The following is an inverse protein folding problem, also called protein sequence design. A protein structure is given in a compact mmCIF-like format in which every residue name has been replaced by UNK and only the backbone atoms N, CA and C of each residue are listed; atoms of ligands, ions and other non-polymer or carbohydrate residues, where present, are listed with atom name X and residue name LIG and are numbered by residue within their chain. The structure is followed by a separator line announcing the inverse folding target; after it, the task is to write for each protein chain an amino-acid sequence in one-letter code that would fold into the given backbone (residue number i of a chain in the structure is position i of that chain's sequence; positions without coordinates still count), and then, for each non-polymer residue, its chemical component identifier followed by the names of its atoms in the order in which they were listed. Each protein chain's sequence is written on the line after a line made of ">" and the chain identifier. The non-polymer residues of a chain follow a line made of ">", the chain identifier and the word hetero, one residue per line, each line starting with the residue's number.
data_IF_368996444089
#
_entry.id   IF_368996444089
#
_cell.length_a   1.000
_cell.length_b   1.000
_cell.length_c   1.000
_cell.angle_alpha   90.00
_cell.angle_beta   90.00
_cell.angle_gamma   90.00
#
_symmetry.space_group_name_H-M   'P 1'
#
loop_
_entity.id
_entity.type
_entity.pdbx_description
1 polymer ?
#
# COMPACT_ATOMS: atom_id res chain seq x y z
N UNK A 1 -107.27 5.83 -17.32
CA UNK A 1 -105.81 4.59 -16.72
C UNK A 1 -104.87 4.69 -18.19
N UNK A 2 -104.71 5.87 -18.29
CA UNK A 2 -104.05 6.22 -19.97
C UNK A 2 -102.20 7.14 -19.61
N UNK A 3 -102.35 7.58 -18.61
CA UNK A 3 -101.28 9.17 -18.15
C UNK A 3 -100.39 8.26 -17.54
N UNK A 4 -99.53 7.43 -17.26
CA UNK A 4 -98.65 6.54 -16.83
C UNK A 4 -97.58 5.99 -17.66
N UNK A 5 -98.12 6.22 -18.85
CA UNK A 5 -96.79 5.72 -20.48
C UNK A 5 -96.05 6.90 -20.57
N UNK A 6 -96.39 8.24 -20.40
CA UNK A 6 -95.72 9.11 -21.23
C UNK A 6 -94.63 9.95 -20.60
N UNK A 7 -93.97 9.39 -19.21
CA UNK A 7 -93.28 9.96 -18.39
C UNK A 7 -91.54 9.54 -18.40
N UNK A 8 -91.58 7.99 -18.95
CA UNK A 8 -90.54 7.08 -19.12
C UNK A 8 -89.22 7.49 -19.72
N UNK A 9 -89.46 8.61 -20.53
CA UNK A 9 -88.75 8.45 -22.28
C UNK A 9 -87.73 9.46 -22.22
N UNK A 10 -87.68 10.89 -20.97
CA UNK A 10 -87.44 11.95 -21.18
C UNK A 10 -86.09 11.60 -19.96
N UNK A 11 -85.15 11.30 -19.71
CA UNK A 11 -83.82 11.49 -19.39
C UNK A 11 -83.13 10.63 -19.69
N UNK A 12 -82.55 9.79 -20.47
CA UNK A 12 -81.20 9.12 -20.38
C UNK A 12 -80.65 10.91 -21.50
N UNK A 13 -80.05 11.41 -20.77
CA UNK A 13 -79.30 12.98 -20.84
C UNK A 13 -78.40 12.10 -21.34
N UNK A 14 -78.18 12.97 -22.95
CA UNK A 14 -76.80 11.82 -23.57
C UNK A 14 -75.63 12.64 -22.88
N UNK A 15 -74.31 11.78 -22.96
CA UNK A 15 -73.33 12.26 -22.10
C UNK A 15 -72.88 13.47 -22.16
N UNK A 16 -72.51 14.69 -21.05
CA UNK A 16 -72.25 15.96 -21.83
C UNK A 16 -70.72 15.68 -22.15
N UNK A 17 -70.52 16.33 -23.89
CA UNK A 17 -69.78 16.51 -24.46
C UNK A 17 -68.02 16.54 -23.85
N UNK A 18 -68.46 17.78 -22.83
CA UNK A 18 -67.10 17.94 -21.68
C UNK A 18 -66.69 16.98 -20.38
N UNK A 19 -68.01 16.01 -20.21
CA UNK A 19 -67.24 14.81 -19.59
C UNK A 19 -66.76 14.17 -20.67
N UNK A 20 -66.95 13.73 -21.32
CA UNK A 20 -66.22 12.77 -22.34
C UNK A 20 -65.34 13.07 -22.73
N UNK A 21 -64.92 14.68 -23.22
CA UNK A 21 -63.68 14.99 -23.69
C UNK A 21 -62.78 14.82 -22.49
N UNK A 22 -63.40 15.45 -21.28
CA UNK A 22 -62.56 15.72 -20.09
C UNK A 22 -62.18 14.19 -19.81
N UNK A 23 -62.69 13.04 -19.35
CA UNK A 23 -62.81 11.49 -19.48
C UNK A 23 -61.24 11.22 -20.65
N UNK A 24 -61.42 11.45 -21.81
CA UNK A 24 -60.45 11.23 -23.09
C UNK A 24 -59.09 11.65 -22.10
N UNK A 25 -59.15 13.00 -21.92
CA UNK A 25 -58.15 13.73 -21.76
C UNK A 25 -57.59 12.99 -20.32
N UNK A 26 -58.22 12.94 -19.28
CA UNK A 26 -57.73 12.11 -18.03
C UNK A 26 -57.14 10.86 -18.46
N UNK A 27 -57.83 9.62 -19.22
CA UNK A 27 -57.11 8.49 -19.81
C UNK A 27 -55.91 8.69 -20.74
N UNK A 28 -55.78 9.29 -21.36
CA UNK A 28 -54.69 9.64 -22.20
C UNK A 28 -53.50 10.69 -21.69
N UNK A 29 -53.37 11.55 -20.56
CA UNK A 29 -52.70 11.69 -19.10
C UNK A 29 -51.83 10.83 -18.90
N UNK A 30 -53.00 9.94 -18.34
CA UNK A 30 -53.00 8.41 -17.67
C UNK A 30 -52.34 7.14 -18.54
N UNK A 31 -52.43 7.53 -19.43
CA UNK A 31 -51.57 5.99 -20.46
C UNK A 31 -50.19 6.47 -21.08
N UNK A 32 -50.20 7.81 -20.93
CA UNK A 32 -48.97 8.48 -21.27
C UNK A 32 -48.30 8.29 -19.97
N UNK A 33 -48.36 8.92 -18.99
CA UNK A 33 -47.64 8.45 -17.55
C UNK A 33 -47.41 6.79 -17.59
N UNK A 34 -48.20 6.07 -18.03
CA UNK A 34 -47.98 4.31 -17.69
C UNK A 34 -47.03 4.03 -18.57
N UNK A 35 -46.93 4.64 -19.65
CA UNK A 35 -46.11 4.47 -20.50
C UNK A 35 -44.51 5.18 -20.13
N UNK A 36 -44.51 6.40 -19.66
CA UNK A 36 -43.28 6.80 -19.01
C UNK A 36 -42.50 6.33 -17.84
N UNK A 37 -43.90 5.91 -16.56
CA UNK A 37 -43.20 5.22 -15.93
C UNK A 37 -41.89 4.38 -15.49
N UNK A 38 -42.42 3.00 -16.75
CA UNK A 38 -41.19 2.24 -16.79
C UNK A 38 -39.61 2.79 -16.85
N UNK A 39 -39.52 3.86 -17.80
CA UNK A 39 -38.37 4.23 -18.11
C UNK A 39 -37.71 4.90 -17.30
N UNK A 40 -38.60 5.57 -16.46
CA UNK A 40 -38.15 6.92 -15.05
C UNK A 40 -37.76 5.94 -14.10
N UNK A 41 -38.27 5.02 -13.62
CA UNK A 41 -37.67 3.75 -12.97
C UNK A 41 -36.60 2.69 -12.99
N UNK A 42 -36.20 2.83 -14.23
CA UNK A 42 -35.06 1.98 -15.12
C UNK A 42 -34.05 3.07 -14.82
N UNK A 43 -33.93 4.24 -15.01
CA UNK A 43 -33.21 5.30 -15.40
C UNK A 43 -33.04 5.55 -13.43
N UNK A 44 -33.66 5.78 -12.77
CA UNK A 44 -33.53 5.84 -11.61
C UNK A 44 -32.61 4.61 -11.10
N UNK A 45 -32.81 3.09 -11.20
CA UNK A 45 -32.25 1.89 -10.74
C UNK A 45 -30.83 2.22 -11.52
N UNK A 46 -30.58 2.62 -12.78
CA UNK A 46 -29.08 2.65 -13.05
C UNK A 46 -28.65 3.31 -12.46
N UNK A 47 -28.90 4.58 -12.08
CA UNK A 47 -28.16 5.96 -11.64
C UNK A 47 -27.73 5.60 -10.06
N UNK A 48 -28.98 4.72 -9.34
CA UNK A 48 -28.25 4.02 -7.75
C UNK A 48 -27.22 3.21 -7.86
N UNK A 49 -27.69 2.27 -9.08
CA UNK A 49 -26.69 1.29 -9.35
C UNK A 49 -25.18 1.80 -9.85
N UNK A 50 -24.97 2.89 -10.64
CA UNK A 50 -23.89 3.61 -10.72
C UNK A 50 -23.32 4.38 -9.65
N UNK A 51 -24.31 5.00 -8.78
CA UNK A 51 -23.58 5.60 -7.63
C UNK A 51 -23.08 4.72 -6.47
N UNK A 52 -23.93 3.32 -6.52
CA UNK A 52 -23.37 2.69 -5.49
C UNK A 52 -22.10 1.66 -5.87
N UNK A 53 -21.74 1.72 -7.50
CA UNK A 53 -20.46 1.12 -7.60
C UNK A 53 -19.09 1.93 -7.64
N UNK A 54 -19.11 3.61 -7.41
CA UNK A 54 -18.88 4.30 -7.63
C UNK A 54 -18.29 4.53 -6.14
N UNK A 55 -19.19 4.78 -5.40
CA UNK A 55 -19.11 4.45 -3.69
C UNK A 55 -18.20 3.39 -3.19
N UNK A 56 -19.00 2.19 -3.76
CA UNK A 56 -17.57 1.18 -3.93
C UNK A 56 -16.11 1.42 -3.77
N UNK A 57 -16.12 1.66 -5.16
CA UNK A 57 -14.50 2.15 -5.92
C UNK A 57 -13.83 3.30 -5.02
N UNK A 58 -14.16 4.34 -4.22
CA UNK A 58 -13.81 5.25 -3.74
C UNK A 58 -13.51 4.67 -2.09
N UNK A 59 -14.02 3.91 -1.79
CA UNK A 59 -14.48 3.18 -0.40
C UNK A 59 -12.73 2.86 -0.56
N UNK A 60 -12.59 1.45 -1.40
CA UNK A 60 -11.78 0.71 -1.91
C UNK A 60 -10.63 1.57 -1.94
N UNK A 61 -10.50 2.47 -2.97
CA UNK A 61 -8.95 3.33 -2.83
C UNK A 61 -8.88 4.26 -1.76
N UNK A 62 -9.75 4.66 -0.79
CA UNK A 62 -8.87 5.19 0.56
C UNK A 62 -8.63 4.42 1.29
N UNK A 63 -9.18 3.20 1.62
CA UNK A 63 -8.54 1.60 2.45
C UNK A 63 -7.42 1.55 1.77
N UNK A 64 -6.83 1.75 0.07
CA UNK A 64 -5.76 1.01 -0.02
C UNK A 64 -5.16 1.65 0.12
N UNK A 65 -5.48 3.75 -0.37
CA UNK A 65 -4.30 4.38 -0.22
C UNK A 65 -4.03 4.38 1.55
N UNK A 66 -4.81 4.50 2.73
CA UNK A 66 -4.54 4.32 3.88
C UNK A 66 -3.67 3.36 4.30
N UNK A 67 -4.18 2.04 3.52
CA UNK A 67 -2.95 0.79 3.98
C UNK A 67 -1.37 1.38 3.57
N UNK A 68 -1.53 1.73 1.89
CA UNK A 68 -0.22 2.11 1.33
C UNK A 68 0.50 3.09 1.97
N UNK A 69 -0.24 4.21 2.83
CA UNK A 69 0.14 5.16 3.08
C UNK A 69 1.20 4.70 5.16
N UNK A 70 0.31 3.74 5.29
CA UNK A 70 0.70 2.91 6.29
C UNK A 70 1.79 2.26 6.37
N UNK A 71 1.97 1.39 5.48
CA UNK A 71 3.15 0.79 5.00
C UNK A 71 4.26 1.66 4.40
N UNK A 72 4.28 2.63 3.97
CA UNK A 72 5.36 3.32 3.63
C UNK A 72 5.91 3.96 4.81
N UNK A 73 5.10 4.82 5.96
CA UNK A 73 5.25 5.22 6.89
C UNK A 73 6.26 4.24 7.92
N UNK A 74 5.74 3.15 7.99
CA UNK A 74 6.77 1.78 8.74
C UNK A 74 7.91 1.60 8.03
N UNK A 75 7.72 1.76 6.92
CA UNK A 75 9.25 0.90 6.18
C UNK A 75 10.06 2.38 6.25
N UNK A 76 9.98 3.75 6.16
CA UNK A 76 10.31 4.53 6.22
C UNK A 76 11.14 4.90 7.79
N UNK A 77 10.21 4.72 9.21
CA UNK A 77 11.03 4.71 10.20
C UNK A 77 11.38 3.83 10.33
N UNK A 78 11.48 2.41 9.89
CA UNK A 78 12.64 1.36 9.80
C UNK A 78 13.43 1.59 9.53
N UNK A 79 13.80 2.17 8.31
CA UNK A 79 14.45 2.68 7.64
C UNK A 79 16.05 3.36 8.79
N UNK A 80 14.79 4.67 8.87
CA UNK A 80 15.82 5.72 9.52
C UNK A 80 16.57 5.25 11.35
N UNK A 81 15.53 4.28 11.56
CA UNK A 81 15.84 3.88 13.37
C UNK A 81 17.24 2.68 12.85
N UNK A 82 17.39 2.00 11.56
CA UNK A 82 18.24 0.93 11.27
C UNK A 82 19.63 1.84 10.87
N UNK A 83 19.01 2.79 10.10
CA UNK A 83 20.52 4.32 9.67
C UNK A 83 21.06 4.61 10.97
N UNK A 84 20.29 4.97 12.07
CA UNK A 84 21.01 5.87 13.42
C UNK A 84 21.98 4.76 14.00
N UNK A 85 21.33 3.28 14.21
CA UNK A 85 21.65 2.46 15.00
C UNK A 85 23.36 1.70 14.40
N UNK A 86 23.21 1.71 12.93
CA UNK A 86 24.00 1.74 12.37
C UNK A 86 25.57 3.06 12.49
N UNK A 87 24.78 4.22 12.03
CA UNK A 87 25.71 5.33 12.78
C UNK A 87 26.33 5.61 13.80
N UNK A 88 26.01 4.74 15.26
CA UNK A 88 25.92 4.52 16.52
C UNK A 88 27.57 3.38 16.44
N UNK A 89 27.17 2.66 15.31
CA UNK A 89 28.50 1.95 15.24
C UNK A 89 27.82 0.30 15.82
N UNK A 90 26.73 -0.05 16.09
CA UNK A 90 26.45 -1.31 16.37
C UNK A 90 26.68 -2.12 15.81
N UNK A 91 27.39 -3.58 16.12
CA UNK A 91 27.78 -4.35 15.02
C UNK A 91 26.19 -5.44 14.34
N UNK A 92 25.34 -5.60 15.34
CA UNK A 92 24.23 -6.45 15.29
C UNK A 92 23.12 -5.34 15.34
N UNK A 93 22.87 -5.19 13.99
CA UNK A 93 21.75 -3.78 13.75
C UNK A 93 20.50 -4.66 13.97
N UNK A 94 20.32 -5.88 13.27
CA UNK A 94 18.85 -6.36 13.30
C UNK A 94 18.06 -6.78 14.66
N UNK A 95 19.59 -7.29 15.68
CA UNK A 95 18.94 -7.82 16.54
C UNK A 95 18.47 -6.37 17.89
N UNK A 96 19.36 -5.32 17.80
CA UNK A 96 19.09 -3.67 18.44
C UNK A 96 18.13 -2.89 17.86
N UNK A 97 17.71 -3.05 16.55
CA UNK A 97 15.92 -3.22 15.95
C UNK A 97 15.28 -3.66 17.05
N UNK A 98 15.35 -4.80 16.42
CA UNK A 98 14.05 -5.88 16.84
C UNK A 98 14.02 -5.83 18.61
N UNK A 99 14.85 -5.19 19.52
CA UNK A 99 14.69 -4.53 20.84
C UNK A 99 14.00 -3.64 20.79
N UNK A 100 14.02 -2.04 19.63
CA UNK A 100 13.68 -0.90 20.03
C UNK A 100 12.56 -0.34 19.53
N UNK A 101 12.10 -1.32 18.03
CA UNK A 101 11.71 -0.36 17.39
C UNK A 101 10.63 -0.19 17.40
N UNK A 102 9.82 -1.22 18.50
CA UNK A 102 8.21 -1.17 19.24
C UNK A 102 8.29 0.07 20.33
N UNK A 103 9.42 0.86 20.97
CA UNK A 103 9.65 1.74 21.60
C UNK A 103 10.03 2.88 20.93
N UNK A 104 9.70 3.40 19.91
CA UNK A 104 10.20 4.46 19.01
C UNK A 104 8.67 4.64 18.17
N UNK A 105 8.47 5.81 18.34
CA UNK A 105 7.18 6.20 17.75
C UNK A 105 7.36 7.65 16.84
N UNK A 106 6.91 7.78 15.58
CA UNK A 106 6.70 8.93 14.95
C UNK A 106 5.70 10.00 15.64
N UNK A 107 6.42 11.16 15.93
CA UNK A 107 5.71 12.53 16.11
C UNK A 107 4.65 13.08 15.30
N UNK A 108 3.98 14.03 15.65
CA UNK A 108 2.91 14.94 14.71
C UNK A 108 3.85 15.65 13.69
N UNK A 109 4.87 16.39 13.91
CA UNK A 109 6.23 16.85 13.48
C UNK A 109 7.00 16.04 12.53
N UNK A 110 6.46 14.78 12.39
CA UNK A 110 7.17 13.40 11.51
C UNK A 110 8.24 13.24 11.57
N UNK A 111 9.32 13.48 13.14
CA UNK A 111 10.53 13.36 13.95
C UNK A 111 9.85 11.45 14.56
N UNK A 112 11.20 11.05 14.58
CA UNK A 112 11.09 10.22 15.77
C UNK A 112 11.69 9.98 16.80
N UNK A 113 10.83 9.45 18.19
CA UNK A 113 10.66 9.70 19.76
C UNK A 113 11.08 8.86 20.38
N UNK A 114 11.35 8.55 21.21
CA UNK A 114 11.30 6.86 22.12
C UNK A 114 9.73 6.90 22.89
N UNK A 115 8.69 6.36 22.75
CA UNK A 115 7.63 6.29 23.37
C UNK A 115 7.84 6.07 24.82
N UNK A 116 7.34 6.83 25.55
CA UNK A 116 7.15 7.51 27.11
C UNK A 116 7.46 8.91 27.81
N UNK A 117 7.04 9.07 28.62
CA UNK A 117 7.17 10.48 29.03
C UNK A 117 8.31 11.21 29.08
N UNK A 118 9.36 11.04 28.53
CA UNK A 118 10.32 11.94 28.23
C UNK A 118 11.01 11.96 27.32
N UNK A 119 10.40 11.46 25.88
CA UNK A 119 10.10 12.49 24.87
C UNK A 119 11.41 12.23 24.18
N UNK A 120 12.65 11.19 24.72
CA UNK A 120 13.80 11.53 24.18
C UNK A 120 14.36 11.32 22.72
N UNK A 121 14.84 12.12 21.83
CA UNK A 121 14.90 11.78 20.61
C UNK A 121 15.55 10.52 20.18
N UNK A 122 15.19 9.84 18.98
CA UNK A 122 15.71 8.72 18.57
C UNK A 122 16.90 8.34 18.76
N UNK A 123 17.99 9.89 18.70
CA UNK A 123 19.65 9.82 18.83
C UNK A 123 19.84 9.68 20.18
N UNK A 124 19.34 10.42 21.41
CA UNK A 124 19.91 10.39 22.63
C UNK A 124 18.91 8.83 22.90
N UNK A 125 17.90 8.32 22.60
CA UNK A 125 17.55 7.24 23.16
C UNK A 125 18.30 5.68 22.72
N UNK A 126 18.62 5.96 21.44
CA UNK A 126 19.73 5.24 20.76
C UNK A 126 21.34 5.08 21.82
N UNK A 127 21.52 6.21 21.85
CA UNK A 127 22.98 6.33 22.87
C UNK A 127 22.62 5.57 24.48
N UNK A 128 21.98 6.18 24.62
CA UNK A 128 21.30 5.32 26.19
C UNK A 128 21.02 3.92 25.81
N UNK A 129 20.95 3.76 25.50
CA UNK A 129 20.91 2.12 24.54
C UNK A 129 21.99 1.32 24.71
N UNK A 130 22.84 1.94 24.08
CA UNK A 130 24.41 1.67 23.84
C UNK A 130 25.36 1.45 24.90
N UNK A 131 24.78 2.56 25.70
CA UNK A 131 25.66 2.53 26.76
C UNK A 131 25.41 1.37 27.97
N UNK A 132 23.83 0.82 27.73
CA UNK A 132 23.58 0.12 28.80
C UNK A 132 23.76 -1.54 28.33
N UNK A 133 24.07 -1.36 26.98
CA UNK A 133 24.39 -2.50 26.09
C UNK A 133 25.51 -2.77 25.13
N UNK A 134 26.92 -2.58 25.99
CA UNK A 134 28.20 -2.08 25.11
C UNK A 134 28.80 -3.75 24.49
N UNK A 135 28.01 -4.39 24.75
CA UNK A 135 28.00 -6.00 24.02
C UNK A 135 27.83 -5.95 22.24
N UNK A 136 26.62 -4.74 22.07
CA UNK A 136 26.45 -4.61 20.90
C UNK A 136 27.23 -3.89 19.96
N UNK A 137 28.41 -3.38 20.37
CA UNK A 137 29.49 -2.44 19.99
C UNK A 137 30.20 -3.72 19.70
N UNK A 138 31.69 -3.54 18.71
CA UNK A 138 32.03 -4.01 17.87
C UNK A 138 33.36 -4.03 18.90
N UNK A 139 34.23 -5.38 19.32
CA UNK A 139 34.70 -5.69 20.80
C UNK A 139 36.12 -4.55 20.50
N UNK A 140 36.50 -3.72 21.02
CA UNK A 140 37.15 -2.18 20.86
C UNK A 140 38.58 -3.44 22.31
N UNK A 141 39.35 -4.02 21.55
CA UNK A 141 40.62 -4.49 22.15
C UNK A 141 40.97 -3.27 22.55
N UNK A 142 41.25 -3.38 24.19
CA UNK A 142 41.76 -2.18 24.89
C UNK A 142 43.10 -2.84 25.10
N UNK A 143 44.11 -2.40 24.26
CA UNK A 143 45.36 -2.41 25.32
C UNK A 143 46.32 -3.53 24.00
N UNK A 144 46.75 -2.73 22.83
CA UNK A 144 48.31 -3.76 21.94
C UNK A 144 49.17 -2.76 21.71
N UNK A 145 50.10 -2.05 22.11
CA UNK A 145 50.99 -1.14 21.19
C UNK A 145 51.59 -2.40 20.03
N UNK A 146 51.69 -1.65 18.86
CA UNK A 146 52.12 -2.56 17.83
C UNK A 146 52.16 -4.02 17.74
N UNK A 147 51.23 -4.11 17.02
CA UNK A 147 51.22 -5.44 16.11
C UNK A 147 49.66 -5.50 15.46
N UNK A 148 49.40 -5.16 13.94
CA UNK A 148 48.72 -5.39 12.81
C UNK A 148 48.84 -6.90 12.58
N UNK A 149 48.14 -7.73 14.07
CA UNK A 149 47.20 -8.99 14.22
C UNK A 149 46.00 -8.83 13.02
N UNK A 150 46.53 -9.07 11.94
CA UNK A 150 44.77 -10.09 11.10
C UNK A 150 43.92 -10.76 12.07
N UNK A 151 42.70 -10.91 12.10
CA UNK A 151 41.95 -11.50 12.15
C UNK A 151 40.69 -11.20 12.16
N UNK A 152 39.95 -11.09 11.01
CA UNK A 152 38.91 -11.67 10.57
C UNK A 152 38.76 -12.87 10.31
N UNK A 153 38.36 -13.95 11.26
CA UNK A 153 37.74 -14.87 11.21
C UNK A 153 36.49 -15.05 10.19
N UNK A 154 36.86 -15.12 8.95
CA UNK A 154 35.70 -15.13 7.49
C UNK A 154 36.24 -16.57 7.42
N UNK A 155 34.66 -17.31 7.72
CA UNK A 155 34.23 -18.88 7.58
C UNK A 155 34.58 -18.73 5.99
N UNK A 156 34.79 -19.84 5.67
CA UNK A 156 34.74 -21.02 4.70
C UNK A 156 35.16 -19.69 3.31
N UNK A 157 36.56 -20.08 2.80
CA UNK A 157 36.94 -19.85 1.28
C UNK A 157 35.64 -20.36 0.50
N UNK A 158 34.45 -19.43 0.29
CA UNK A 158 34.25 -19.06 -1.55
C UNK A 158 35.31 -17.77 -2.09
N UNK A 159 35.21 -17.91 -3.48
CA UNK A 159 36.36 -16.82 -3.95
C UNK A 159 35.43 -15.75 -4.33
N UNK A 160 35.30 -14.92 -3.90
CA UNK A 160 34.63 -13.35 -3.97
C UNK A 160 33.64 -13.25 -5.34
N UNK A 161 32.48 -14.32 -5.35
CA UNK A 161 31.50 -14.20 -6.24
C UNK A 161 31.73 -13.17 -7.40
N UNK A 162 32.36 -13.45 -8.95
CA UNK A 162 32.27 -12.15 -9.81
C UNK A 162 31.05 -12.20 -10.22
N UNK A 163 30.46 -11.16 -9.98
CA UNK A 163 29.18 -10.86 -10.60
C UNK A 163 28.98 -10.69 -12.10
N UNK A 164 28.41 -11.66 -12.75
CA UNK A 164 28.43 -12.18 -14.24
C UNK A 164 27.81 -10.83 -15.13
N UNK A 165 26.80 -10.13 -14.23
CA UNK A 165 26.02 -8.61 -14.45
C UNK A 165 27.41 -7.77 -14.70
N UNK A 166 28.07 -7.60 -14.13
CA UNK A 166 29.53 -6.47 -14.50
C UNK A 166 30.25 -6.55 -15.69
N UNK A 167 30.16 -8.01 -16.73
CA UNK A 167 30.49 -8.23 -17.90
C UNK A 167 29.95 -7.39 -19.08
N UNK A 168 30.56 -5.99 -19.35
CA UNK A 168 29.98 -5.32 -20.32
C UNK A 168 30.93 -5.16 -21.49
N UNK A 169 30.85 -4.99 -22.76
CA UNK A 169 31.64 -4.35 -23.58
C UNK A 169 31.54 -3.36 -23.53
N UNK A 170 33.22 -2.85 -24.02
CA UNK A 170 33.68 -1.70 -23.27
C UNK A 170 34.14 -1.45 -21.78
N UNK A 171 34.12 -2.56 -21.20
CA UNK A 171 34.63 -3.02 -19.61
C UNK A 171 36.49 -2.83 -19.95
N UNK A 172 37.22 -2.50 -18.93
CA UNK A 172 38.75 -2.14 -18.58
C UNK A 172 39.79 -3.28 -18.95
N UNK A 173 40.24 -3.30 -19.96
CA UNK A 173 41.34 -4.30 -20.08
C UNK A 173 42.03 -5.70 -19.37
N UNK A 174 42.61 -4.10 -17.92
CA UNK A 174 43.04 -5.06 -17.06
C UNK A 174 41.91 -5.71 -16.36
N UNK A 175 40.89 -5.56 -16.07
CA UNK A 175 39.62 -6.32 -15.13
C UNK A 175 39.23 -7.47 -16.47
N UNK A 176 39.63 -6.94 -17.86
CA UNK A 176 39.01 -8.78 -18.04
C UNK A 176 40.09 -9.13 -18.47
N UNK A 177 41.44 -9.01 -18.28
CA UNK A 177 42.48 -10.05 -18.24
C UNK A 177 42.46 -10.31 -16.80
N UNK A 178 41.67 -10.23 -16.02
CA UNK A 178 41.52 -10.75 -14.25
C UNK A 178 40.34 -11.88 -14.41
N UNK A 179 38.98 -11.81 -15.15
CA UNK A 179 37.92 -12.12 -15.24
C UNK A 179 38.30 -13.70 -16.14
N UNK A 180 39.40 -13.10 -17.42
CA UNK A 180 39.21 -14.42 -18.04
C UNK A 180 40.49 -15.60 -17.13
N UNK A 181 41.01 -14.94 -16.18
CA UNK A 181 42.46 -15.61 -15.19
C UNK A 181 41.56 -16.58 -13.96
N UNK A 182 40.14 -15.45 -13.80
CA UNK A 182 39.78 -16.69 -12.83
C UNK A 182 38.72 -17.52 -13.18
N UNK A 183 38.19 -17.10 -15.00
CA UNK A 183 37.64 -17.97 -15.31
C UNK A 183 38.20 -19.85 -15.87
N UNK A 184 39.63 -19.51 -16.02
CA UNK A 184 40.78 -20.42 -16.18
C UNK A 184 41.05 -21.43 -15.09
N UNK A 185 41.05 -20.57 -13.92
CA UNK A 185 41.21 -21.34 -12.73
C UNK A 185 40.05 -22.33 -12.20
N UNK A 186 38.89 -21.89 -12.45
CA UNK A 186 37.65 -22.04 -11.95
C UNK A 186 37.25 -23.18 -12.74
N UNK A 187 37.63 -22.87 -14.11
CA UNK A 187 37.82 -24.75 -15.31
C UNK A 187 38.79 -25.52 -14.90
N UNK A 188 39.52 -25.21 -14.41
CA UNK A 188 40.63 -26.08 -14.08
C UNK A 188 40.36 -26.90 -12.66
N UNK A 189 40.22 -26.08 -11.97
CA UNK A 189 39.46 -26.87 -10.31
C UNK A 189 38.40 -27.94 -10.54
N UNK A 190 37.32 -27.17 -11.79
CA UNK A 190 35.95 -28.07 -11.73
C UNK A 190 36.69 -29.08 -12.29
N UNK A 191 37.53 -29.50 -13.30
CA UNK A 191 38.26 -30.23 -14.43
C UNK A 191 39.34 -31.06 -13.57
N UNK A 192 39.79 -31.01 -12.54
CA UNK A 192 40.55 -31.66 -11.40
C UNK A 192 39.63 -32.50 -10.39
N UNK A 193 38.07 -32.31 -9.93
CA UNK A 193 37.22 -32.50 -9.53
C UNK A 193 35.99 -33.79 -9.85
N UNK A 194 36.87 -34.20 -10.82
CA UNK A 194 35.76 -35.01 -11.82
C UNK A 194 36.67 -36.18 -12.23
#
# INVERSE_FOLDING_TARGET
>A
MSDQISDELEQKKAPDVRDVVRQAIQEFISAEQRKAEPAYKTELQEERKRRESLEARVNQLVEENRKARAMAEEADRNAQIRGELQRMGISKVDLAFKAIKDDIMRTEDGRLQAKGGDGRSLQDYIAHFVEENPELLPARIAGGSGAVSSSRSQAQSEPAGFELEKIKPGMNKEELERIRQHISRLASQALRGA
#
